data_IF_422222260405
#
_entry.id   IF_422222260405
#
_cell.length_a   1.000
_cell.length_b   1.000
_cell.length_c   1.000
_cell.angle_alpha   90.00
_cell.angle_beta   90.00
_cell.angle_gamma   90.00
#
_symmetry.space_group_name_H-M   'P 1'
#
loop_
_entity.id
_entity.type
_entity.pdbx_description
1 polymer ?
#
# COMPACT_ATOMS: atom_id res chain seq x y z
N UNK A 1 8.50 -13.44 27.31
CA UNK A 1 8.32 -14.46 26.82
C UNK A 1 8.36 -13.52 25.26
N UNK A 2 9.29 -14.21 24.31
CA UNK A 2 9.08 -14.06 23.24
C UNK A 2 7.43 -14.14 22.09
N UNK A 3 7.16 -13.64 21.29
CA UNK A 3 6.10 -13.82 20.83
C UNK A 3 6.20 -15.42 20.24
N UNK A 4 5.28 -15.98 20.41
CA UNK A 4 5.30 -17.40 19.22
C UNK A 4 6.09 -17.63 17.91
N UNK A 5 4.85 -16.33 17.33
CA UNK A 5 5.75 -16.31 15.87
C UNK A 5 6.18 -14.99 15.67
N UNK A 6 7.72 -14.95 14.82
CA UNK A 6 8.16 -13.74 14.97
C UNK A 6 8.00 -13.66 13.67
N UNK A 7 8.34 -11.53 14.05
CA UNK A 7 7.76 -11.09 12.72
C UNK A 7 8.58 -9.23 12.89
N UNK A 8 9.23 -8.98 11.59
CA UNK A 8 9.91 -7.90 11.85
C UNK A 8 9.14 -6.51 11.22
N UNK A 9 9.02 -5.63 12.06
CA UNK A 9 8.40 -4.25 11.43
C UNK A 9 9.66 -3.12 11.10
N UNK A 10 10.75 -3.83 10.44
CA UNK A 10 11.56 -2.60 10.28
C UNK A 10 11.22 -2.32 8.91
N UNK A 11 10.77 -3.20 8.63
CA UNK A 11 10.64 -3.48 6.62
C UNK A 11 9.00 -3.55 6.20
N UNK A 12 8.62 -3.47 5.27
CA UNK A 12 7.17 -4.35 4.61
C UNK A 12 7.36 -5.03 3.91
N UNK A 13 6.48 -5.91 4.11
CA UNK A 13 6.40 -7.60 4.20
C UNK A 13 5.80 -7.54 2.51
N UNK A 14 6.35 -8.59 2.06
CA UNK A 14 5.43 -9.47 0.04
C UNK A 14 4.40 -9.59 0.67
N UNK A 15 3.29 -10.04 -0.29
CA UNK A 15 2.75 -11.03 -0.04
C UNK A 15 2.70 -12.63 0.31
N UNK A 16 3.16 -13.27 -0.23
CA UNK A 16 4.33 -14.44 0.80
C UNK A 16 4.22 -14.29 2.07
N UNK A 17 5.79 -13.35 2.51
CA UNK A 17 5.67 -12.86 3.95
C UNK A 17 4.65 -12.70 4.99
N UNK A 18 3.58 -11.96 4.37
CA UNK A 18 2.74 -11.55 4.99
C UNK A 18 1.64 -12.99 5.19
N UNK A 19 1.09 -13.56 4.41
CA UNK A 19 0.65 -15.03 4.61
C UNK A 19 1.34 -15.78 5.05
N UNK A 20 2.60 -16.54 5.05
CA UNK A 20 3.25 -16.94 6.13
C UNK A 20 3.03 -16.72 7.72
N UNK A 21 3.18 -15.19 7.81
CA UNK A 21 2.55 -15.05 9.36
C UNK A 21 1.72 -15.08 9.41
N UNK A 22 0.79 -15.24 8.99
CA UNK A 22 -1.13 -15.23 9.58
C UNK A 22 -1.13 -16.61 9.64
N UNK A 23 -0.55 -17.76 8.37
CA UNK A 23 -0.91 -19.09 9.06
C UNK A 23 -0.12 -19.78 10.07
N UNK A 24 1.39 -19.07 10.27
CA UNK A 24 1.78 -19.32 11.48
C UNK A 24 0.96 -18.87 13.03
N UNK A 25 0.85 -17.51 12.82
CA UNK A 25 -0.51 -17.31 13.67
C UNK A 25 -1.53 -17.94 14.14
N UNK A 26 -1.80 -18.59 13.17
CA UNK A 26 -3.07 -19.26 13.31
C UNK A 26 -3.36 -20.47 13.51
N UNK A 27 -1.73 -20.93 13.44
CA UNK A 27 -1.00 -22.31 14.05
C UNK A 27 -0.72 -22.35 15.48
N UNK A 28 0.17 -21.35 15.31
CA UNK A 28 0.66 -21.22 16.97
C UNK A 28 -0.65 -20.68 18.33
N UNK A 29 -1.79 -20.20 17.66
CA UNK A 29 -3.13 -19.62 18.40
C UNK A 29 -4.03 -20.23 18.39
N UNK A 30 -4.27 -21.54 18.22
CA UNK A 30 -5.34 -22.00 17.52
C UNK A 30 -6.49 -21.84 18.73
N UNK A 31 -6.65 -21.84 20.07
CA UNK A 31 -7.85 -21.06 20.52
C UNK A 31 -8.18 -19.76 20.54
N UNK A 32 -7.19 -18.67 19.58
CA UNK A 32 -7.84 -17.11 19.75
C UNK A 32 -7.70 -16.75 17.97
N UNK A 33 -7.05 -17.61 17.07
CA UNK A 33 -6.78 -17.49 15.56
C UNK A 33 -7.41 -17.95 14.99
N UNK A 34 -8.52 -17.73 13.96
CA UNK A 34 -8.76 -18.06 12.63
C UNK A 34 -8.57 -17.50 11.48
N UNK A 35 -8.12 -17.74 10.64
CA UNK A 35 -7.60 -17.15 9.01
C UNK A 35 -8.49 -18.10 7.83
N UNK A 36 -9.03 -17.49 7.18
CA UNK A 36 -9.81 -17.47 6.00
C UNK A 36 -9.42 -16.49 4.89
N UNK A 37 -9.86 -17.40 3.61
CA UNK A 37 -9.97 -16.12 2.28
C UNK A 37 -11.22 -15.39 2.60
N UNK A 38 -10.79 -14.49 2.69
CA UNK A 38 -12.29 -13.36 2.86
C UNK A 38 -12.88 -13.12 0.81
N UNK A 39 -12.07 -13.27 0.32
CA UNK A 39 -12.05 -13.83 -1.92
C UNK A 39 -10.73 -13.74 -2.13
N UNK A 40 -10.53 -13.42 -3.69
CA UNK A 40 -9.66 -13.46 -4.65
C UNK A 40 -9.49 -12.28 -4.98
N UNK A 41 -8.27 -11.54 -4.95
CA UNK A 41 -8.07 -10.39 -6.18
C UNK A 41 -8.27 -11.13 -7.35
N UNK A 42 -8.06 -9.96 -8.01
CA UNK A 42 -7.94 -9.73 -9.63
C UNK A 42 -6.83 -10.96 -10.26
N UNK A 43 -5.46 -11.01 -9.63
CA UNK A 43 -4.55 -11.39 -10.21
C UNK A 43 -4.21 -13.45 -9.29
N UNK A 44 -5.71 -13.08 -8.47
CA UNK A 44 -6.18 -14.45 -7.94
C UNK A 44 -5.38 -14.55 -6.88
N UNK A 45 -4.90 -13.82 -6.12
CA UNK A 45 -4.26 -13.70 -4.46
C UNK A 45 -5.73 -13.75 -3.32
N UNK A 46 -5.19 -14.63 -2.08
CA UNK A 46 -6.06 -14.40 -0.99
C UNK A 46 -6.06 -13.42 -0.44
N UNK A 47 -7.28 -12.55 -0.10
CA UNK A 47 -7.13 -11.38 0.79
C UNK A 47 -7.87 -12.08 2.07
N UNK A 48 -6.68 -12.19 2.85
CA UNK A 48 -6.31 -12.72 3.93
C UNK A 48 -7.17 -12.10 5.14
N UNK A 49 -8.38 -12.76 5.69
CA UNK A 49 -9.05 -12.25 6.95
C UNK A 49 -8.92 -13.18 8.02
N UNK A 50 -8.19 -12.60 9.15
CA UNK A 50 -7.80 -12.65 10.94
C UNK A 50 -8.85 -12.88 11.54
N UNK A 51 -10.00 -13.51 11.96
CA UNK A 51 -10.79 -13.91 13.18
C UNK A 51 -9.99 -13.55 14.73
N UNK A 52 -9.87 -12.53 15.27
CA UNK A 52 -9.28 -12.81 17.09
C UNK A 52 -10.22 -12.82 17.67
N UNK A 53 -10.39 -14.08 18.44
CA UNK A 53 -11.24 -13.68 19.90
C UNK A 53 -10.65 -15.37 20.79
N UNK A 54 -11.03 -14.99 21.81
CA UNK A 54 -10.64 -16.25 22.69
C UNK A 54 -12.59 -17.54 22.33
N UNK A 55 -12.20 -18.19 21.93
CA UNK A 55 -13.10 -19.16 21.16
C UNK A 55 -13.59 -20.32 22.39
N UNK A 56 -12.85 -19.89 23.32
CA UNK A 56 -13.78 -20.92 24.86
C UNK A 56 -14.15 -20.16 25.43
N UNK A 57 -14.64 -18.60 25.08
CA UNK A 57 -15.10 -17.60 25.91
C UNK A 57 -16.68 -17.65 25.33
N UNK A 58 -17.19 -18.10 23.87
CA UNK A 58 -18.49 -17.96 23.09
C UNK A 58 -17.82 -18.24 21.76
N UNK A 59 -18.93 -17.87 20.80
CA UNK A 59 -19.21 -18.07 19.67
C UNK A 59 -18.65 -16.67 18.81
N UNK A 60 -17.87 -16.61 18.10
CA UNK A 60 -17.00 -15.16 17.18
C UNK A 60 -18.10 -13.99 17.36
N UNK A 61 -19.41 -15.18 16.55
CA UNK A 61 -20.69 -13.98 15.62
C UNK A 61 -20.84 -13.93 16.68
N UNK A 62 -21.18 -13.92 17.85
CA UNK A 62 -22.31 -13.72 19.07
C UNK A 62 -21.50 -12.34 19.86
N UNK A 63 -20.42 -12.25 19.66
CA UNK A 63 -19.67 -11.26 20.74
C UNK A 63 -19.47 -9.94 19.44
N UNK A 64 -19.77 -8.19 20.32
CA UNK A 64 -19.31 -7.09 20.05
C UNK A 64 -17.82 -7.44 19.10
N UNK A 65 -18.04 -7.10 17.94
CA UNK A 65 -17.11 -7.11 16.86
C UNK A 65 -16.23 -5.92 16.80
N UNK A 66 -15.13 -5.67 16.20
CA UNK A 66 -14.62 -4.95 15.48
C UNK A 66 -13.45 -5.13 14.13
N UNK A 67 -14.14 -4.77 13.25
CA UNK A 67 -13.60 -4.41 12.02
C UNK A 67 -12.02 -3.78 12.03
N UNK A 68 -11.18 -4.15 11.62
CA UNK A 68 -9.91 -3.49 11.00
C UNK A 68 -9.42 -3.47 9.81
N UNK A 69 -9.06 -2.72 8.68
CA UNK A 69 -8.75 -3.07 7.77
C UNK A 69 -7.69 -2.52 6.66
N UNK A 70 -6.60 -2.65 6.22
CA UNK A 70 -5.50 -1.93 5.75
C UNK A 70 -5.30 -2.55 4.43
N UNK A 71 -4.40 -1.10 3.92
CA UNK A 71 -3.68 -1.30 2.69
C UNK A 71 -4.88 -1.08 1.25
N UNK A 72 -5.80 -0.68 1.44
CA UNK A 72 -6.77 -0.29 0.43
C UNK A 72 -6.04 0.40 -0.78
N UNK A 73 -5.56 0.81 -0.68
CA UNK A 73 -4.67 1.69 -1.84
C UNK A 73 -3.07 1.15 -1.93
N UNK A 74 -2.78 1.07 -3.31
CA UNK A 74 -1.52 -0.29 -2.98
C UNK A 74 -0.62 0.36 -2.75
N UNK A 75 -0.14 1.45 -2.38
CA UNK A 75 1.58 2.10 -1.94
C UNK A 75 1.50 2.86 -0.30
N UNK A 76 -0.02 2.18 0.29
CA UNK A 76 -0.42 2.46 1.74
C UNK A 76 -0.05 1.31 2.34
N UNK A 77 1.09 0.50 2.30
CA UNK A 77 1.89 -0.18 2.62
C UNK A 77 2.04 -0.50 4.35
N UNK A 78 2.11 0.81 4.83
CA UNK A 78 2.13 1.11 6.35
C UNK A 78 1.26 0.61 6.96
N UNK A 79 -0.28 0.55 6.34
CA UNK A 79 -1.56 0.17 6.70
C UNK A 79 -1.89 -1.14 6.74
N UNK A 80 -1.23 -2.13 6.22
CA UNK A 80 -0.58 -3.43 5.91
C UNK A 80 0.51 -3.61 7.88
N UNK A 81 1.08 -3.33 8.25
CA UNK A 81 2.32 -3.34 8.79
C UNK A 81 1.77 -3.24 10.48
N UNK A 82 0.67 -2.27 9.98
CA UNK A 82 0.12 -1.38 11.61
C UNK A 82 -1.25 -2.91 12.18
N UNK A 83 -1.75 -3.26 10.83
CA UNK A 83 -2.51 -4.21 11.18
C UNK A 83 -2.10 -5.40 11.38
N UNK A 84 -0.91 -6.04 11.45
CA UNK A 84 -0.13 -6.73 11.76
C UNK A 84 0.08 -7.10 13.22
N UNK A 85 0.94 -5.52 12.96
CA UNK A 85 1.67 -5.15 14.47
C UNK A 85 0.36 -5.48 15.39
N UNK A 86 -0.86 -4.98 15.78
CA UNK A 86 -2.25 -4.89 16.06
C UNK A 86 -2.57 -6.55 16.30
N UNK A 87 -2.46 -7.77 15.44
CA UNK A 87 -2.23 -8.68 15.24
C UNK A 87 -1.63 -9.52 16.52
N UNK A 88 -0.31 -9.49 16.14
CA UNK A 88 1.15 -9.60 17.12
C UNK A 88 0.88 -8.92 18.42
N UNK A 89 0.14 -8.15 18.57
CA UNK A 89 0.27 -7.34 20.03
C UNK A 89 -1.07 -8.36 20.44
N UNK A 90 -1.66 -8.09 20.11
CA UNK A 90 -3.17 -9.02 20.67
C UNK A 90 -2.81 -10.67 20.92
N UNK A 91 -2.07 -11.29 20.53
CA UNK A 91 -1.81 -12.51 20.69
C UNK A 91 -0.59 -12.57 21.31
N UNK A 92 -0.05 -11.90 21.52
CA UNK A 92 1.57 -12.14 22.46
C UNK A 92 0.99 -11.62 24.14
N UNK A 93 0.13 -10.67 23.91
CA UNK A 93 -0.37 -10.36 25.76
C UNK A 93 -1.34 -10.95 26.18
N UNK A 94 -1.95 -11.80 25.50
CA UNK A 94 -3.46 -12.72 25.59
C UNK A 94 -2.94 -13.57 27.07
N UNK A 95 -3.35 -13.32 28.25
CA UNK A 95 -3.53 -13.85 29.30
C UNK A 95 -2.01 -13.19 30.45
N UNK A 96 -1.13 -12.42 29.76
CA UNK A 96 -0.22 -11.63 30.20
C UNK A 96 -1.15 -9.97 30.44
N UNK A 97 -1.62 -9.14 29.75
CA UNK A 97 -2.29 -8.13 29.54
C UNK A 97 -3.55 -8.13 30.15
N UNK A 98 -4.55 -7.53 30.66
CA UNK A 98 -5.36 -7.31 31.85
C UNK A 98 -6.56 -7.06 30.49
N UNK A 99 -6.31 -6.07 29.95
CA UNK A 99 -7.08 -5.44 29.20
C UNK A 99 -7.13 -6.27 26.98
N UNK A 100 -6.06 -6.61 27.16
CA UNK A 100 -6.24 -7.44 26.11
C UNK A 100 -6.52 -8.82 26.26
N UNK A 101 -6.51 -8.98 27.84
CA UNK A 101 -7.49 -10.27 27.81
C UNK A 101 -8.50 -10.01 28.05
N UNK A 102 -9.64 -9.21 28.61
CA UNK A 102 -10.90 -8.96 28.14
C UNK A 102 -11.22 -9.21 26.72
N UNK A 103 -10.57 -7.80 26.38
CA UNK A 103 -10.80 -7.53 24.90
C UNK A 103 -11.29 -8.96 24.09
N UNK A 104 -10.20 -9.89 24.37
CA UNK A 104 -10.47 -11.24 23.77
C UNK A 104 -11.26 -12.10 24.30
N UNK A 105 -11.28 -12.16 25.63
CA UNK A 105 -12.54 -13.07 25.62
C UNK A 105 -13.71 -12.34 26.06
N UNK A 106 -14.38 -11.28 25.53
CA UNK A 106 -15.30 -10.68 25.41
C UNK A 106 -15.39 -9.83 24.24
N UNK A 107 -14.91 -9.95 22.85
CA UNK A 107 -14.45 -9.34 22.24
C UNK A 107 -14.47 -9.61 20.40
N UNK A 108 -14.69 -9.87 19.36
CA UNK A 108 -14.22 -10.36 18.25
C UNK A 108 -13.65 -9.37 17.05
N UNK A 109 -12.06 -9.56 17.06
CA UNK A 109 -11.48 -8.87 15.88
C UNK A 109 -11.20 -9.20 14.73
N UNK A 110 -12.42 -8.73 13.35
CA UNK A 110 -12.02 -9.27 12.02
C UNK A 110 -11.21 -7.93 11.46
N UNK A 111 -9.93 -8.91 11.07
CA UNK A 111 -8.72 -8.23 10.55
C UNK A 111 -7.96 -8.48 9.27
N UNK A 112 -8.28 -7.34 8.53
CA UNK A 112 -7.77 -7.66 6.95
C UNK A 112 -6.64 -6.52 6.67
N UNK A 113 -5.50 -7.57 6.77
CA UNK A 113 -4.59 -6.79 6.98
C UNK A 113 -4.08 -6.17 5.49
N UNK A 114 -4.66 -6.60 3.97
CA UNK A 114 -3.97 -6.01 2.84
C UNK A 114 -5.20 -6.17 2.03
N UNK A 115 -6.29 -5.75 1.77
CA UNK A 115 -7.12 -5.36 1.08
C UNK A 115 -7.03 -5.31 -0.28
N UNK A 116 -6.00 -4.87 -0.35
CA UNK A 116 -5.29 -4.65 -2.14
C UNK A 116 -4.22 -5.66 -2.19
N UNK A 117 -4.10 -7.07 -2.11
CA UNK A 117 -2.48 -7.77 -2.44
C UNK A 117 -2.18 -7.30 -3.70
N UNK A 118 -2.52 -7.29 -4.62
CA UNK A 118 -1.77 -7.08 -6.03
C UNK A 118 -1.37 -5.67 -6.39
N UNK A 119 -2.09 -4.88 -6.10
CA UNK A 119 -1.00 -3.16 -6.02
C UNK A 119 -0.02 -3.16 -4.81
N UNK A 120 -0.58 -3.79 -3.55
CA UNK A 120 0.80 -3.50 -2.72
C UNK A 120 1.72 -4.65 -3.53
N UNK A 121 1.75 -5.84 -3.64
CA UNK A 121 2.94 -6.38 -4.12
C UNK A 121 3.73 -5.29 -5.94
N UNK A 122 2.94 -5.11 -6.13
CA UNK A 122 3.26 -4.55 -7.39
C UNK A 122 4.32 -3.25 -6.64
N UNK A 123 3.96 -2.57 -5.79
CA UNK A 123 4.05 -1.58 -5.59
C UNK A 123 5.42 -1.87 -4.58
N UNK A 124 5.72 -2.90 -4.27
CA UNK A 124 6.94 -3.51 -3.14
C UNK A 124 7.66 -3.98 -3.72
N UNK A 125 7.58 -4.36 -5.24
CA UNK A 125 8.58 -5.32 -6.37
C UNK A 125 8.84 -4.74 -7.42
N UNK A 126 8.05 -3.45 -7.86
CA UNK A 126 8.20 -2.85 -9.02
C UNK A 126 8.66 -1.43 -8.95
N UNK A 127 9.40 -0.74 -9.75
CA UNK A 127 9.38 0.77 -9.39
C UNK A 127 8.46 1.20 -10.04
N UNK A 128 6.82 0.57 -10.45
CA UNK A 128 5.44 1.17 -10.61
C UNK A 128 4.66 1.68 -9.18
N UNK A 129 4.13 2.81 -9.99
CA UNK A 129 3.23 3.49 -8.66
C UNK A 129 2.06 3.44 -8.91
N UNK A 130 0.73 2.74 -8.24
CA UNK A 130 -0.17 2.56 -8.53
C UNK A 130 -0.95 2.81 -6.93
N UNK A 131 -2.38 3.53 -7.12
CA UNK A 131 -2.98 4.38 -5.88
C UNK A 131 -4.01 3.17 -5.72
N UNK A 132 -5.04 2.77 -7.01
CA UNK A 132 -5.67 1.88 -6.60
C UNK A 132 -5.60 0.14 -7.71
N UNK A 133 -6.63 0.03 -8.17
CA UNK A 133 -6.08 -1.47 -8.51
C UNK A 133 -5.28 -1.88 -9.38
N UNK A 134 -4.61 -3.19 -9.92
CA UNK A 134 -3.53 -3.49 -10.71
C UNK A 134 -4.71 -3.79 -12.07
N UNK A 135 -6.13 -3.99 -11.90
CA UNK A 135 -6.76 -4.28 -12.62
C UNK A 135 -7.42 -2.85 -13.70
N UNK A 136 -7.38 -3.06 -14.91
CA UNK A 136 -7.38 -1.90 -15.63
C UNK A 136 -8.96 -1.99 -15.96
N UNK A 137 -9.64 -1.10 -15.95
CA UNK A 137 -11.29 -0.87 -16.48
C UNK A 137 -11.57 -1.65 -18.15
N UNK A 138 -12.92 -2.16 -18.18
CA UNK A 138 -12.76 -2.60 -19.00
C UNK A 138 -12.38 -2.15 -20.40
N UNK A 139 -12.86 -0.47 -20.22
CA UNK A 139 -13.45 0.05 -21.23
C UNK A 139 -11.69 1.08 -22.03
N UNK A 140 -10.91 0.49 -21.05
CA UNK A 140 -9.38 1.53 -21.22
C UNK A 140 -8.23 0.95 -21.44
N UNK A 141 -8.02 0.53 -22.96
CA UNK A 141 -6.69 0.26 -23.25
C UNK A 141 -5.77 0.96 -22.79
N UNK A 142 -5.30 1.30 -21.83
CA UNK A 142 -4.28 2.32 -21.32
C UNK A 142 -3.21 2.64 -21.65
N UNK A 143 -2.72 0.95 -22.43
CA UNK A 143 -1.57 0.97 -23.16
C UNK A 143 -1.54 1.48 -24.49
N UNK A 144 -2.64 1.86 -24.62
CA UNK A 144 -2.70 2.22 -26.61
C UNK A 144 -3.66 3.70 -26.44
N UNK A 145 -3.32 4.30 -25.22
CA UNK A 145 -3.52 6.34 -25.30
C UNK A 145 -2.55 6.81 -25.91
N UNK A 146 -2.49 8.02 -26.24
CA UNK A 146 -1.33 9.09 -26.65
C UNK A 146 -0.76 9.32 -25.38
N UNK A 147 0.81 9.63 -25.31
CA UNK A 147 1.06 10.62 -24.30
C UNK A 147 2.07 9.86 -23.60
N UNK A 148 2.07 10.61 -22.32
CA UNK A 148 3.45 10.00 -21.53
C UNK A 148 3.10 8.91 -20.70
N UNK A 149 3.94 7.56 -21.05
CA UNK A 149 3.93 6.27 -20.09
C UNK A 149 5.15 6.14 -19.42
N UNK A 150 4.45 6.31 -17.52
CA UNK A 150 5.27 6.38 -16.53
C UNK A 150 6.47 5.06 -16.98
N UNK A 151 7.57 4.97 -17.21
CA UNK A 151 8.53 3.96 -17.33
C UNK A 151 9.90 4.05 -16.81
N UNK A 152 10.59 2.90 -15.92
CA UNK A 152 11.76 2.78 -15.44
C UNK A 152 12.74 2.51 -17.03
N UNK A 153 13.44 4.52 -17.37
CA UNK A 153 13.56 4.14 -18.98
C UNK A 153 15.30 3.99 -18.65
N UNK A 154 15.54 4.13 -17.90
CA UNK A 154 17.44 3.88 -17.59
C UNK A 154 17.55 2.27 -16.87
N UNK A 155 16.77 2.06 -16.30
CA UNK A 155 16.78 0.46 -15.84
C UNK A 155 17.20 0.62 -14.56
N UNK A 156 17.44 1.78 -13.66
CA UNK A 156 18.17 1.70 -12.12
C UNK A 156 17.02 1.59 -10.90
N UNK A 157 15.95 1.04 -11.72
CA UNK A 157 14.88 0.06 -10.48
C UNK A 157 14.34 1.28 -10.23
N UNK A 158 14.14 3.00 -10.27
CA UNK A 158 13.11 3.92 -10.30
C UNK A 158 12.56 4.16 -11.54
N UNK A 159 10.98 4.96 -10.87
CA UNK A 159 10.71 6.04 -11.99
C UNK A 159 11.22 7.35 -11.28
N UNK A 160 11.97 7.80 -11.57
CA UNK A 160 11.95 9.21 -11.06
C UNK A 160 11.18 10.50 -11.68
N UNK A 161 11.39 11.81 -11.18
CA UNK A 161 10.80 12.97 -11.86
C UNK A 161 11.86 13.49 -12.82
N UNK A 162 11.44 13.94 -13.92
CA UNK A 162 12.22 14.60 -14.78
C UNK A 162 11.78 15.89 -14.92
N UNK A 163 12.71 17.15 -14.66
CA UNK A 163 12.35 18.51 -15.17
C UNK A 163 12.83 18.85 -16.49
N UNK A 164 11.60 19.41 -16.83
CA UNK A 164 11.47 20.18 -18.76
C UNK A 164 11.39 21.50 -17.96
N UNK A 165 12.59 22.57 -19.07
CA UNK A 165 12.07 24.03 -19.18
C UNK A 165 11.20 24.19 -20.06
N UNK A 166 10.57 25.21 -19.19
CA UNK A 166 9.59 25.48 -19.68
C UNK A 166 9.18 27.00 -19.41
N UNK A 167 9.67 28.16 -19.86
CA UNK A 167 9.53 29.26 -19.50
C UNK A 167 8.55 30.10 -19.70
N UNK A 168 7.13 29.56 -20.19
CA UNK A 168 6.13 30.03 -21.00
C UNK A 168 5.44 29.43 -20.26
N UNK A 169 5.22 28.32 -19.96
CA UNK A 169 4.27 27.21 -18.84
C UNK A 169 4.77 26.78 -17.52
N UNK A 170 6.07 26.53 -17.66
CA UNK A 170 6.74 26.31 -16.13
C UNK A 170 5.89 26.43 -14.92
N UNK A 171 5.01 25.90 -13.94
CA UNK A 171 4.56 26.30 -12.81
C UNK A 171 5.65 26.24 -11.94
N UNK A 172 6.98 25.50 -12.04
CA UNK A 172 7.66 24.99 -11.12
C UNK A 172 9.14 25.93 -11.25
N UNK A 173 9.97 26.25 -10.19
CA UNK A 173 11.17 26.98 -10.08
C UNK A 173 12.02 25.89 -9.06
N UNK A 174 13.36 25.85 -9.54
CA UNK A 174 14.36 25.86 -8.48
C UNK A 174 14.27 26.61 -7.09
N UNK A 175 14.65 25.83 -5.96
CA UNK A 175 14.77 26.56 -4.60
C UNK A 175 15.68 26.94 -4.60
N UNK A 176 15.50 28.43 -4.25
CA UNK A 176 17.11 28.97 -3.67
C UNK A 176 17.61 28.52 -2.29
N UNK A 177 16.96 28.40 -1.54
CA UNK A 177 17.83 27.77 -0.19
C UNK A 177 18.40 25.95 -1.00
N UNK A 178 17.74 25.22 -1.65
CA UNK A 178 18.24 24.02 -1.76
C UNK A 178 17.98 23.40 -3.21
N UNK A 179 19.39 23.18 -4.18
CA UNK A 179 18.83 23.31 -5.43
C UNK A 179 18.42 22.07 -6.12
N UNK A 180 18.23 20.76 -4.98
CA UNK A 180 17.85 19.54 -4.94
C UNK A 180 16.02 20.37 -5.11
N UNK A 181 15.68 20.77 -4.57
CA UNK A 181 13.82 21.21 -4.11
C UNK A 181 13.35 21.89 -5.38
N UNK A 182 12.17 22.01 -5.69
CA UNK A 182 11.37 22.33 -6.87
C UNK A 182 10.38 22.79 -5.95
N UNK A 183 9.98 24.24 -5.75
CA UNK A 183 8.95 25.15 -5.45
C UNK A 183 8.23 25.61 -6.54
N UNK A 184 6.80 26.06 -5.97
CA UNK A 184 6.11 26.47 -7.02
C UNK A 184 6.07 28.10 -7.49
N UNK A 185 6.27 27.87 -8.72
CA UNK A 185 6.32 29.49 -9.27
C UNK A 185 4.98 30.21 -8.72
N UNK A 186 5.36 31.43 -8.19
CA UNK A 186 4.55 32.49 -7.92
C UNK A 186 3.67 32.93 -8.95
N UNK A 187 2.18 33.57 -8.82
CA UNK A 187 1.21 33.89 -9.80
C UNK A 187 2.02 35.42 -9.98
N UNK A 188 2.31 35.62 -11.40
CA UNK A 188 2.91 37.23 -11.72
C UNK A 188 4.00 37.01 -12.01
N UNK A 189 5.01 36.13 -11.54
CA UNK A 189 6.60 35.56 -11.91
C UNK A 189 6.49 35.67 -13.37
N UNK A 190 7.67 36.47 -13.69
CA UNK A 190 7.34 36.18 -15.45
C UNK A 190 9.18 35.93 -14.72
N UNK A 191 10.29 36.13 -14.24
CA UNK A 191 11.74 35.85 -14.11
C UNK A 191 11.92 34.30 -14.09
N UNK A 192 12.28 33.35 -15.21
CA UNK A 192 12.64 31.75 -15.11
C UNK A 192 13.91 32.04 -14.92
N UNK A 193 14.69 30.71 -14.75
CA UNK A 193 13.79 29.69 -15.65
C UNK A 193 12.74 28.73 -14.45
N UNK A 194 11.61 28.47 -15.64
CA UNK A 194 10.45 28.15 -14.95
C UNK A 194 10.53 26.76 -15.64
N UNK A 195 10.11 25.34 -15.03
CA UNK A 195 9.92 23.97 -15.31
C UNK A 195 8.65 23.49 -15.04
N UNK A 196 8.15 22.40 -16.09
CA UNK A 196 7.47 21.59 -16.15
C UNK A 196 8.12 20.11 -15.05
N UNK A 197 7.10 19.44 -14.40
CA UNK A 197 7.74 18.35 -13.86
C UNK A 197 7.00 17.18 -14.64
N UNK A 198 7.62 16.00 -15.02
CA UNK A 198 6.89 14.70 -15.27
C UNK A 198 7.37 13.65 -14.82
N UNK A 199 6.80 12.52 -15.12
CA UNK A 199 6.83 11.53 -14.53
C UNK A 199 8.16 11.15 -15.59
N UNK A 200 9.21 10.21 -15.32
CA UNK A 200 10.23 9.08 -16.20
C UNK A 200 9.21 8.20 -17.00
N UNK A 201 9.58 8.12 -18.55
CA UNK A 201 8.76 7.76 -18.58
C UNK A 201 8.90 7.67 -20.69
N UNK A 202 8.10 6.73 -21.46
CA UNK A 202 8.18 7.07 -22.65
C UNK A 202 6.75 7.76 -23.52
N UNK A 203 6.94 9.01 -24.46
CA UNK A 203 5.88 9.20 -25.38
C UNK A 203 5.57 8.28 -26.31
N UNK A 204 4.12 7.87 -26.29
CA UNK A 204 3.45 7.60 -27.54
C UNK A 204 2.34 8.23 -28.22
N UNK A 205 2.72 8.15 -29.59
CA UNK A 205 1.91 8.99 -30.29
C UNK A 205 1.54 10.47 -30.32
N UNK A 206 2.79 11.08 -30.02
CA UNK A 206 2.86 12.71 -29.71
C UNK A 206 2.75 13.30 -31.03
N UNK A 207 1.50 14.08 -30.80
CA UNK A 207 1.01 14.86 -32.02
C UNK A 207 1.52 16.16 -31.32
N UNK A 208 1.88 16.89 -30.30
CA UNK A 208 2.22 17.92 -29.84
C UNK A 208 1.86 18.51 -28.29
N UNK A 209 1.57 19.19 -28.48
CA UNK A 209 1.49 19.80 -26.68
C UNK A 209 -0.08 20.00 -26.52
N UNK A 210 -0.33 19.93 -25.29
CA UNK A 210 0.40 19.41 -24.10
C UNK A 210 0.87 17.73 -23.70
N UNK A 211 1.60 17.79 -23.27
CA UNK A 211 2.09 16.50 -23.10
C UNK A 211 0.82 15.55 -21.82
N UNK A 212 0.07 14.75 -22.35
CA UNK A 212 -1.01 13.77 -21.58
C UNK A 212 0.11 13.09 -20.63
N UNK A 213 -0.23 12.71 -19.20
CA UNK A 213 0.42 12.24 -18.64
C UNK A 213 -0.34 10.67 -18.20
N UNK A 214 -0.47 9.56 -18.81
CA UNK A 214 -1.21 8.54 -18.30
C UNK A 214 -1.04 8.20 -16.86
N UNK A 215 -2.09 7.31 -16.71
CA UNK A 215 -2.09 6.79 -15.44
C UNK A 215 -1.62 5.41 -14.85
#
# INVERSE_FOLDING_TARGET
MSSKVDIGFDRYLTYSELTDYLRKTAEAYPDLADLESAGKSYEGRDIWALTLTNKKTGCPKKKPALYVDGNIHAGEVTGSMVALYLIDYLVDNYGKDEEVTYLLDTRTFYILPRVNPDGAELYLTTPTQLRSSVRVWPDEEVDDLPGLHRADVDGDGMILQMRVRDDRRGEWKVSEKDPRLMIPRRPGERKGPFYRIYPEGYIKDYEGEPIEVQK
#
